data_IF_713471220625
#
_entry.id   IF_713471220625
#
_cell.length_a   1.000
_cell.length_b   1.000
_cell.length_c   1.000
_cell.angle_alpha   90.00
_cell.angle_beta   90.00
_cell.angle_gamma   90.00
#
_symmetry.space_group_name_H-M   'P 1'
#
loop_
_entity.id
_entity.type
_entity.pdbx_description
1 polymer ?
#
# COMPACT_ATOMS: atom_id res chain seq x y z
N UNK A 1 -11.67 -7.91 12.12
CA UNK A 1 -10.86 -6.48 12.02
C UNK A 1 -9.35 -7.18 11.58
N UNK A 2 -8.26 -6.68 10.93
CA UNK A 2 -7.33 -7.26 10.57
C UNK A 2 -6.67 -5.92 10.95
N UNK A 3 -5.07 -5.83 11.25
CA UNK A 3 -4.33 -5.16 11.49
C UNK A 3 -3.15 -5.08 10.34
N UNK A 4 -2.66 -4.34 9.32
CA UNK A 4 -1.85 -4.40 8.42
C UNK A 4 -0.98 -3.19 8.79
N UNK A 5 0.55 -3.27 8.81
CA UNK A 5 1.69 -2.24 8.80
C UNK A 5 2.18 -2.08 7.74
N UNK A 6 2.26 -0.57 7.13
CA UNK A 6 2.56 -0.40 5.90
C UNK A 6 3.81 1.25 6.09
N UNK A 7 3.88 1.33 5.56
CA UNK A 7 5.29 3.30 5.22
C UNK A 7 4.98 3.98 6.27
N UNK A 8 5.02 5.17 6.52
CA UNK A 8 4.64 6.14 7.23
C UNK A 8 3.92 6.89 6.24
N UNK A 9 4.75 7.31 5.10
CA UNK A 9 4.43 7.61 3.70
C UNK A 9 3.47 7.64 2.95
N UNK A 10 3.04 6.13 3.03
CA UNK A 10 2.23 5.41 2.55
C UNK A 10 0.57 5.62 3.33
N UNK A 11 1.17 5.45 4.49
CA UNK A 11 -0.51 6.00 5.08
C UNK A 11 -0.56 7.09 5.67
N UNK A 12 0.01 8.38 5.38
CA UNK A 12 -0.14 9.71 4.89
C UNK A 12 -0.62 10.12 3.50
N UNK A 13 -0.40 9.49 2.58
CA UNK A 13 -1.03 9.37 1.01
C UNK A 13 -2.46 8.96 1.20
N UNK A 14 -2.90 7.71 2.18
CA UNK A 14 -3.52 7.11 2.17
C UNK A 14 -4.83 7.93 3.25
N UNK A 15 -4.38 8.69 4.15
CA UNK A 15 -4.60 9.91 4.95
C UNK A 15 -5.38 11.26 4.45
N UNK A 16 -4.48 11.59 3.37
CA UNK A 16 -4.70 12.45 2.24
C UNK A 16 -6.05 12.34 1.69
N UNK A 17 -6.26 11.10 1.29
CA UNK A 17 -7.53 10.82 0.43
C UNK A 17 -8.75 10.90 1.19
N UNK A 18 -8.71 10.47 2.41
CA UNK A 18 -9.97 10.16 3.63
C UNK A 18 -10.93 11.21 3.28
N UNK A 19 -12.24 11.09 3.29
CA UNK A 19 -13.60 11.80 3.13
C UNK A 19 -13.81 12.23 4.23
N UNK A 20 -13.78 13.24 5.18
CA UNK A 20 -14.24 13.47 6.31
C UNK A 20 -14.04 12.33 7.70
N UNK A 21 -15.21 11.91 8.31
CA UNK A 21 -14.89 10.73 9.24
C UNK A 21 -14.50 9.36 9.11
N UNK A 22 -14.97 9.29 7.54
CA UNK A 22 -14.99 7.80 7.44
C UNK A 22 -13.63 7.02 7.75
N UNK A 23 -13.82 5.31 7.66
CA UNK A 23 -12.75 4.57 8.11
C UNK A 23 -12.13 4.53 7.43
N UNK A 24 -10.42 4.52 7.52
CA UNK A 24 -9.44 3.86 6.97
C UNK A 24 -9.59 2.89 5.64
N UNK A 25 -10.54 1.58 5.62
CA UNK A 25 -10.95 0.65 5.34
C UNK A 25 -12.04 0.62 4.18
N UNK A 26 -13.00 2.01 4.16
CA UNK A 26 -13.75 2.22 3.57
C UNK A 26 -13.09 3.26 2.26
N UNK A 27 -12.08 4.13 2.78
CA UNK A 27 -11.26 5.10 2.15
C UNK A 27 -10.91 4.17 1.10
N UNK A 28 -9.59 3.03 1.67
CA UNK A 28 -8.95 1.89 0.91
C UNK A 28 -10.03 1.55 -0.13
N UNK A 29 -11.42 0.88 0.11
CA UNK A 29 -11.83 0.38 -0.70
C UNK A 29 -12.90 1.67 -1.71
N UNK A 30 -12.66 2.36 -1.74
CA UNK A 30 -13.25 3.77 -2.88
C UNK A 30 -12.09 3.85 -3.25
N UNK A 31 -10.66 4.31 -3.36
CA UNK A 31 -9.99 4.67 -3.84
C UNK A 31 -9.10 3.59 -4.50
N UNK A 32 -8.79 2.29 -4.35
CA UNK A 32 -8.58 1.35 -4.61
C UNK A 32 -9.36 0.30 -5.43
N UNK A 33 -10.75 0.40 -5.09
CA UNK A 33 -11.72 -0.33 -6.10
C UNK A 33 -12.12 0.11 -7.53
N UNK A 34 -12.59 1.06 -7.73
CA UNK A 34 -12.44 1.81 -9.04
C UNK A 34 -11.46 2.58 -10.45
N UNK A 35 -10.11 1.95 -10.23
CA UNK A 35 -9.38 2.91 -10.87
C UNK A 35 -8.48 2.06 -11.43
N UNK A 36 -8.12 1.73 -12.38
CA UNK A 36 -6.96 1.39 -13.16
C UNK A 36 -5.78 2.69 -13.04
N UNK A 37 -4.92 3.12 -12.11
CA UNK A 37 -4.45 3.88 -12.27
C UNK A 37 -2.56 3.22 -11.85
N UNK A 38 -1.92 3.36 -11.95
CA UNK A 38 -0.44 2.66 -12.29
C UNK A 38 0.26 3.09 -10.57
N UNK A 39 -0.07 3.24 -9.91
CA UNK A 39 0.15 4.02 -8.50
C UNK A 39 1.58 2.80 -8.08
N UNK A 40 2.06 2.85 -7.31
CA UNK A 40 3.45 2.13 -7.00
C UNK A 40 2.73 1.74 -5.53
N UNK A 41 2.16 2.28 -4.53
CA UNK A 41 0.98 0.86 -4.03
C UNK A 41 0.14 0.40 -4.20
N UNK A 42 -0.41 0.35 -5.68
CA UNK A 42 -1.06 -0.75 -5.80
C UNK A 42 0.10 -2.37 -6.13
N UNK A 43 1.12 -1.44 -7.12
CA UNK A 43 1.79 -2.60 -7.34
C UNK A 43 2.51 -3.52 -6.06
N UNK A 44 3.42 -2.42 -5.21
CA UNK A 44 3.19 -2.78 -4.01
C UNK A 44 2.14 -4.27 -3.12
N UNK A 45 1.03 -3.73 -3.24
CA UNK A 45 0.00 -4.71 -2.49
C UNK A 45 -0.24 -5.88 -3.62
N UNK A 46 -0.11 -5.90 -5.33
CA UNK A 46 0.00 -6.56 -5.79
C UNK A 46 0.80 -7.56 -5.62
N UNK A 47 2.58 -7.26 -5.67
CA UNK A 47 3.40 -8.05 -5.01
C UNK A 47 3.37 -9.18 -3.91
N UNK A 48 2.75 -8.26 -2.53
CA UNK A 48 2.32 -9.04 -1.38
C UNK A 48 1.60 -9.96 -1.81
N UNK A 49 0.50 -9.78 -2.18
CA UNK A 49 -1.02 -10.29 -2.99
C UNK A 49 -0.08 -12.23 -3.52
N UNK A 50 0.96 -11.54 -4.26
CA UNK A 50 1.37 -12.81 -5.10
C UNK A 50 2.34 -13.71 -3.97
N UNK A 51 2.99 -13.40 -2.73
CA UNK A 51 3.42 -13.85 -1.88
C UNK A 51 5.10 -13.37 -2.58
N UNK A 52 5.27 -12.50 -3.33
CA UNK A 52 6.60 -12.76 -3.59
C UNK A 52 7.34 -11.12 -2.57
N UNK A 53 7.97 -11.74 -1.42
CA UNK A 53 8.73 -10.90 -0.72
C UNK A 53 10.05 -10.86 -0.86
N UNK A 54 10.63 -10.18 -1.09
CA UNK A 54 12.50 -10.36 -1.35
C UNK A 54 12.41 -10.37 0.06
N UNK A 55 13.55 -11.29 0.28
CA UNK A 55 14.20 -11.02 2.06
C UNK A 55 14.60 -9.93 2.19
N UNK A 56 15.37 -9.55 3.22
CA UNK A 56 15.85 -8.35 3.51
C UNK A 56 17.41 -8.17 3.10
N UNK A 57 18.03 -9.37 2.99
CA UNK A 57 19.03 -9.24 2.11
C UNK A 57 18.92 -8.85 0.56
N UNK A 58 17.95 -9.63 -0.33
CA UNK A 58 17.61 -9.05 -1.86
C UNK A 58 17.18 -8.32 -1.82
N UNK A 59 17.09 -7.00 -1.08
CA UNK A 59 16.39 -6.03 -1.26
C UNK A 59 17.62 -4.89 -1.11
N UNK A 60 18.47 -5.01 0.00
CA UNK A 60 20.14 -4.62 -0.23
C UNK A 60 20.50 -4.47 -1.09
N UNK A 61 21.18 -6.04 -1.86
CA UNK A 61 21.22 -6.29 -3.21
C UNK A 61 21.06 -5.47 -4.06
N UNK A 62 19.63 -5.25 -4.02
CA UNK A 62 18.46 -4.71 -5.49
C UNK A 62 18.58 -3.57 -5.54
N UNK A 63 18.45 -2.56 -4.44
CA UNK A 63 18.25 -0.82 -4.21
C UNK A 63 19.13 -0.45 -3.59
N UNK A 64 20.34 -1.46 -3.16
CA UNK A 64 21.74 -0.66 -2.08
C UNK A 64 21.16 0.07 -1.23
N UNK A 65 20.12 0.00 -0.24
CA UNK A 65 19.66 0.13 0.94
C UNK A 65 20.32 -0.68 2.24
#
# INVERSE_FOLDING_TARGET
MKTVEMSDAAYKELLSRRIGRESISKTILRELKPVQYNSKALEELKRIEKGKFYSLDEAEKKYGI
#
